data_IF_901639191541
#
_entry.id   IF_901639191541
#
_cell.length_a   1.000
_cell.length_b   1.000
_cell.length_c   1.000
_cell.angle_alpha   90.00
_cell.angle_beta   90.00
_cell.angle_gamma   90.00
#
_symmetry.space_group_name_H-M   'P 1'
#
loop_
_entity.id
_entity.type
_entity.pdbx_description
1 polymer ?
#
# COMPACT_ATOMS: atom_id res chain seq x y z
N UNK A 1 -12.50 9.78 20.58
CA UNK A 1 -12.71 8.73 20.04
C UNK A 1 -11.17 7.77 20.29
N UNK A 2 -10.58 6.99 20.82
CA UNK A 2 -9.51 6.02 20.97
C UNK A 2 -8.86 5.62 19.87
N UNK A 3 -7.48 5.73 20.22
CA UNK A 3 -6.66 6.22 18.91
C UNK A 3 -6.34 4.04 18.14
N UNK A 4 -6.50 3.49 19.56
CA UNK A 4 -7.09 2.38 19.44
C UNK A 4 -8.03 1.75 17.93
N UNK A 5 -8.91 1.94 18.28
CA UNK A 5 -9.99 1.73 17.22
C UNK A 5 -9.65 2.20 15.80
N UNK A 6 -9.00 3.31 15.43
CA UNK A 6 -8.44 3.65 14.19
C UNK A 6 -7.40 2.89 13.47
N UNK A 7 -6.70 2.33 14.49
CA UNK A 7 -5.49 1.65 14.57
C UNK A 7 -6.03 0.05 13.86
N UNK A 8 -7.10 -0.18 14.27
CA UNK A 8 -7.64 -1.63 14.27
C UNK A 8 -8.50 -1.55 12.63
N UNK A 9 -9.07 -0.68 12.39
CA UNK A 9 -9.83 -0.02 10.74
C UNK A 9 -8.63 -0.35 9.59
N UNK A 10 -7.49 0.73 10.28
CA UNK A 10 -6.27 0.92 9.06
C UNK A 10 -5.90 -0.84 9.04
N UNK A 11 -5.14 -1.61 10.36
CA UNK A 11 -4.79 -2.82 10.19
C UNK A 11 -5.91 -3.80 8.91
N UNK A 12 -6.94 -3.51 9.25
CA UNK A 12 -8.07 -4.64 8.47
C UNK A 12 -8.17 -4.19 6.78
N UNK A 13 -8.07 -3.08 6.74
CA UNK A 13 -7.93 -2.30 5.29
C UNK A 13 -6.59 -2.46 4.65
N UNK A 14 -5.77 -2.44 5.32
CA UNK A 14 -4.04 -2.72 4.93
C UNK A 14 -3.79 -4.30 4.76
N UNK A 15 -4.14 -5.48 5.41
CA UNK A 15 -4.19 -6.74 5.28
C UNK A 15 -5.37 -6.85 3.86
N UNK A 16 -6.50 -6.21 3.19
CA UNK A 16 -7.16 -6.95 2.21
C UNK A 16 -6.50 -5.89 0.85
N UNK A 17 -5.58 -4.37 1.13
CA UNK A 17 -5.45 -4.51 0.22
C UNK A 17 -3.94 -4.38 0.18
N UNK A 18 -3.03 -4.36 1.12
CA UNK A 18 -2.00 -3.72 1.04
C UNK A 18 -1.02 -4.82 0.44
N UNK A 19 -1.12 -6.19 -0.20
CA UNK A 19 -0.83 -6.67 -1.29
C UNK A 19 -0.85 -6.27 -2.05
N UNK A 20 -2.35 -5.47 -2.43
CA UNK A 20 -2.12 -5.28 -4.27
C UNK A 20 -1.43 -4.20 -4.09
N UNK A 21 -1.35 -3.14 -2.91
CA UNK A 21 -0.86 -1.83 -3.08
C UNK A 21 0.46 -1.80 -2.98
N UNK A 22 1.52 -2.51 -2.41
CA UNK A 22 2.53 -3.11 -2.70
C UNK A 22 3.10 -3.33 -3.97
N UNK A 23 2.20 -4.12 -4.48
CA UNK A 23 2.74 -4.30 -5.53
C UNK A 23 2.01 -3.51 -6.85
N UNK A 24 1.45 -2.29 -7.00
CA UNK A 24 1.22 -1.73 -7.72
C UNK A 24 2.33 -0.48 -7.43
N UNK A 25 2.79 0.06 -6.52
CA UNK A 25 3.52 0.70 -5.91
C UNK A 25 5.07 0.07 -6.45
N UNK A 26 5.63 -1.20 -6.27
CA UNK A 26 6.77 -2.27 -7.13
C UNK A 26 6.68 -1.65 -8.29
N UNK A 27 4.85 -2.05 -9.12
CA UNK A 27 5.49 -2.19 -10.62
C UNK A 27 5.43 -0.41 -11.38
N UNK A 28 5.11 0.33 -10.39
CA UNK A 28 5.12 1.82 -10.74
C UNK A 28 6.45 2.69 -10.53
N UNK A 29 6.87 2.16 -9.42
CA UNK A 29 8.57 2.44 -9.80
C UNK A 29 9.15 1.35 -10.54
N UNK A 30 9.05 0.43 -10.89
CA UNK A 30 9.81 -0.32 -12.16
C UNK A 30 9.88 0.39 -13.13
N UNK A 31 8.80 0.36 -13.62
CA UNK A 31 8.39 1.33 -15.03
C UNK A 31 8.70 2.51 -15.16
N UNK A 32 8.58 3.41 -13.96
CA UNK A 32 9.21 4.55 -14.15
C UNK A 32 10.75 4.61 -14.42
N UNK A 33 11.35 3.64 -13.39
CA UNK A 33 13.20 3.50 -13.64
C UNK A 33 13.12 2.79 -15.17
N UNK A 34 12.55 1.99 -15.47
CA UNK A 34 12.56 1.48 -17.12
C UNK A 34 12.72 2.21 -18.26
N UNK A 35 11.73 3.76 -17.63
CA UNK A 35 11.65 4.82 -18.82
C UNK A 35 12.17 6.15 -18.48
N UNK A 36 13.23 6.23 -17.66
CA UNK A 36 14.65 6.95 -17.53
C UNK A 36 15.55 6.63 -18.09
N UNK A 37 16.04 5.63 -18.99
CA UNK A 37 16.49 4.80 -19.46
C UNK A 37 16.86 4.34 -20.92
#
# INVERSE_FOLDING_TARGET
>A
MNGASIAMMVIGIVIIWGGLAASIINAVVKSKKSQAG
#
